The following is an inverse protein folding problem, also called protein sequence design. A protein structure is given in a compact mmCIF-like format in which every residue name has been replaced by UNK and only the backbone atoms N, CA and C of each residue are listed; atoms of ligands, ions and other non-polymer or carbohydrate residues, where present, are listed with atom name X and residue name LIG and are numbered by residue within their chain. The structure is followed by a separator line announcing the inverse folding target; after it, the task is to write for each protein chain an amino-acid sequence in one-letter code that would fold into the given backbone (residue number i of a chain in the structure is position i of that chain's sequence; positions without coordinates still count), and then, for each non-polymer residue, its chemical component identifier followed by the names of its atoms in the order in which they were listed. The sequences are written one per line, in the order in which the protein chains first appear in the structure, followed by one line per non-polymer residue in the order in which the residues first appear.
data_IF_612351261837
#
_entry.id   IF_612351261837
#
_cell.length_a   1.000
_cell.length_b   1.000
_cell.length_c   1.000
_cell.angle_alpha   90.00
_cell.angle_beta   90.00
_cell.angle_gamma   90.00
#
_symmetry.space_group_name_H-M   'P 1'
#
loop_
_entity.id
_entity.type
_entity.pdbx_description
1 polymer ?
#
# COMPACT_ATOMS: atom_id res chain seq x y z
N UNK A 1 3.22 -4.48 24.72
CA UNK A 1 1.81 -4.90 23.74
C UNK A 1 0.95 -3.77 23.19
N UNK A 2 1.20 -3.54 21.93
CA UNK A 2 0.39 -2.06 21.31
C UNK A 2 -0.57 -2.45 20.86
N UNK A 3 -1.54 -1.80 20.78
CA UNK A 3 -3.11 -1.58 20.32
C UNK A 3 -3.33 -0.41 19.29
N UNK A 4 -4.01 -1.41 18.00
CA UNK A 4 -4.04 -0.35 17.15
C UNK A 4 -5.32 0.24 16.83
N UNK A 5 -5.59 0.96 15.84
CA UNK A 5 -6.69 1.99 15.89
C UNK A 5 -7.15 1.49 14.43
N UNK A 6 -8.41 0.89 14.42
CA UNK A 6 -9.14 0.77 13.05
C UNK A 6 -10.04 1.46 12.92
N UNK A 7 -10.09 1.88 11.41
CA UNK A 7 -11.16 2.94 10.93
C UNK A 7 -11.31 1.69 9.80
N UNK A 8 -12.86 0.93 9.90
CA UNK A 8 -13.07 -0.18 9.25
C UNK A 8 -12.14 -1.10 9.36
N UNK A 9 -12.20 -1.91 7.94
CA UNK A 9 -10.77 -2.87 7.80
C UNK A 9 -9.23 -2.41 7.87
N UNK A 10 -9.45 -0.77 8.22
CA UNK A 10 -7.83 -0.25 8.07
C UNK A 10 -6.67 0.03 9.45
N UNK A 11 -6.05 -0.12 9.43
CA UNK A 11 -5.13 0.60 10.68
C UNK A 11 -4.59 1.98 10.52
N UNK A 12 -5.59 2.68 11.26
CA UNK A 12 -4.74 4.23 10.89
C UNK A 12 -3.63 4.97 12.03
N UNK A 13 -3.50 4.15 12.98
CA UNK A 13 -2.49 4.58 13.77
C UNK A 13 -2.39 3.14 15.41
N UNK A 14 -1.16 3.38 15.54
CA UNK A 14 -0.29 2.73 16.65
C UNK A 14 -0.53 3.24 17.81
N UNK A 15 -1.45 2.26 19.16
CA UNK A 15 -1.12 3.11 20.34
C UNK A 15 -0.13 2.40 21.38
N UNK A 16 0.65 3.41 21.50
CA UNK A 16 1.70 2.30 22.75
C UNK A 16 1.19 2.50 23.71
N UNK A 17 1.06 1.14 24.37
CA UNK A 17 0.37 1.08 26.23
C UNK A 17 1.67 1.33 26.57
N UNK A 18 2.35 2.73 27.10
CA UNK A 18 3.03 2.95 28.02
C UNK A 18 2.49 3.73 29.20
N UNK A 19 2.36 2.53 30.47
CA UNK A 19 2.51 3.31 31.52
C UNK A 19 1.65 3.65 32.20
N UNK A 20 0.42 3.79 32.78
CA UNK A 20 -0.29 4.59 34.13
C UNK A 20 -0.85 5.85 33.91
N UNK A 21 -2.01 5.59 33.16
CA UNK A 21 -2.98 6.49 33.23
C UNK A 21 -4.45 6.01 32.39
N UNK A 22 -5.59 6.85 32.55
CA UNK A 22 -6.55 6.56 31.44
C UNK A 22 -6.62 7.52 30.40
N UNK A 23 -5.91 7.61 29.55
CA UNK A 23 -5.31 8.03 28.53
C UNK A 23 -6.05 7.25 27.57
N UNK A 24 -6.98 7.75 26.59
CA UNK A 24 -7.47 7.10 25.51
C UNK A 24 -6.38 7.21 24.46
N UNK A 25 -6.51 5.88 23.91
CA UNK A 25 -5.83 5.71 22.13
C UNK A 25 -5.63 6.64 21.45
N UNK A 26 -6.70 7.26 21.79
CA UNK A 26 -6.91 8.86 20.30
C UNK A 26 -6.00 10.19 20.72
N UNK A 27 -5.23 10.13 21.96
CA UNK A 27 -5.04 11.19 22.47
C UNK A 27 -3.10 10.54 22.06
N UNK A 28 -2.88 9.59 22.04
CA UNK A 28 -1.53 8.92 21.83
C UNK A 28 -1.17 8.33 21.02
N UNK A 29 -2.08 8.49 19.86
CA UNK A 29 -1.86 7.48 18.81
C UNK A 29 -1.09 7.87 18.39
N UNK A 30 0.32 7.03 17.13
CA UNK A 30 1.12 7.45 16.49
C UNK A 30 0.78 6.97 15.03
N UNK A 31 0.57 8.23 14.12
CA UNK A 31 0.69 7.87 12.68
C UNK A 31 1.63 7.07 12.27
N UNK A 32 1.06 5.95 11.28
CA UNK A 32 1.56 4.72 10.73
C UNK A 32 2.75 5.45 9.75
N UNK A 33 3.88 5.27 9.79
CA UNK A 33 4.63 5.24 8.76
C UNK A 33 4.46 5.41 6.72
N UNK A 34 4.01 6.06 6.14
CA UNK A 34 4.00 6.17 4.91
C UNK A 34 4.71 5.02 4.22
N UNK A 35 5.58 4.31 4.22
CA UNK A 35 6.26 3.19 3.96
C UNK A 35 5.60 2.27 4.39
N UNK A 36 4.70 1.80 5.30
CA UNK A 36 3.98 0.62 5.68
C UNK A 36 2.69 1.07 4.55
N UNK A 37 2.34 2.24 4.03
CA UNK A 37 1.41 2.56 3.41
C UNK A 37 1.67 2.58 1.35
N UNK A 38 2.68 2.06 1.48
CA UNK A 38 3.06 2.16 -0.17
C UNK A 38 3.35 0.47 -0.32
N UNK A 39 2.93 -0.11 -1.27
CA UNK A 39 3.01 -1.05 -2.15
C UNK A 39 4.47 -0.88 -3.08
N UNK A 40 5.08 -1.58 -3.43
CA UNK A 40 6.14 -2.00 -4.58
C UNK A 40 6.61 -2.94 -5.06
N UNK A 41 6.48 -3.02 -6.25
CA UNK A 41 6.66 -4.42 -6.94
C UNK A 41 7.92 -3.92 -8.39
N UNK A 42 8.97 -4.89 -8.83
CA UNK A 42 9.55 -5.20 -10.07
C UNK A 42 8.63 -6.19 -11.02
N UNK A 43 8.75 -6.16 -11.83
CA UNK A 43 8.25 -7.07 -12.82
C UNK A 43 9.88 -7.50 -13.90
N UNK A 44 9.97 -8.14 -13.81
CA UNK A 44 11.16 -9.09 -14.61
C UNK A 44 10.09 -9.88 -15.76
N UNK A 45 10.76 -9.88 -16.73
CA UNK A 45 10.50 -10.57 -17.96
C UNK A 45 11.15 -11.71 -18.70
N UNK A 46 11.66 -12.66 -19.15
CA UNK A 46 12.33 -13.37 -20.08
C UNK A 46 11.93 -13.71 -21.18
N UNK A 47 10.96 -13.15 -21.65
CA UNK A 47 10.19 -13.22 -22.43
C UNK A 47 10.95 -11.80 -23.63
N UNK A 48 11.69 -12.24 -24.78
CA UNK A 48 12.17 -11.13 -26.32
C UNK A 48 11.48 -10.46 -26.82
N UNK A 49 10.16 -10.75 -26.87
CA UNK A 49 9.25 -9.99 -27.10
C UNK A 49 8.92 -9.17 -26.20
N UNK A 50 8.84 -9.52 -25.19
CA UNK A 50 8.60 -8.30 -24.29
C UNK A 50 9.33 -7.48 -23.70
N UNK A 51 10.66 -7.86 -23.50
CA UNK A 51 11.88 -7.43 -23.54
C UNK A 51 12.05 -6.24 -24.22
N UNK A 52 11.91 -6.44 -25.61
CA UNK A 52 11.73 -5.27 -26.58
C UNK A 52 10.47 -4.04 -27.13
N UNK A 53 9.57 -4.18 -26.36
CA UNK A 53 8.11 -3.34 -25.97
C UNK A 53 8.59 -2.10 -25.68
N UNK A 54 7.99 -0.90 -26.38
CA UNK A 54 8.24 -0.01 -25.51
C UNK A 54 7.64 0.76 -24.10
N UNK A 55 8.32 1.60 -23.62
CA UNK A 55 7.50 2.06 -22.76
C UNK A 55 6.07 2.21 -22.56
N UNK A 56 5.57 2.71 -23.71
CA UNK A 56 3.83 2.49 -23.85
C UNK A 56 2.98 1.12 -23.58
N UNK A 57 3.15 0.31 -24.31
CA UNK A 57 3.05 -0.93 -24.08
C UNK A 57 3.29 -1.44 -22.75
N UNK A 58 4.37 -1.33 -22.32
CA UNK A 58 4.94 -1.94 -20.98
C UNK A 58 3.77 -1.29 -20.06
N UNK A 59 3.27 0.22 -20.18
CA UNK A 59 2.77 0.93 -18.88
C UNK A 59 1.06 0.69 -19.81
N UNK A 60 0.80 0.29 -20.39
CA UNK A 60 -0.43 -0.48 -21.09
C UNK A 60 -0.59 -1.90 -20.25
N UNK A 61 0.34 -2.50 -19.92
CA UNK A 61 0.54 -3.95 -18.96
C UNK A 61 0.31 -3.65 -17.77
N UNK A 62 0.93 -2.54 -16.84
CA UNK A 62 1.08 -1.94 -15.68
C UNK A 62 -0.35 -1.81 -15.17
N UNK A 63 -0.39 -0.44 -16.15
CA UNK A 63 -2.17 0.16 -16.05
C UNK A 63 -3.43 -0.93 -15.28
N UNK A 64 -3.11 -2.23 -16.20
CA UNK A 64 -4.54 -3.06 -16.25
C UNK A 64 -3.49 -4.06 -14.87
N UNK A 65 -2.76 -4.29 -14.38
CA UNK A 65 -2.28 -4.68 -13.11
C UNK A 65 -2.40 -3.34 -12.25
N UNK A 66 -2.58 -2.33 -12.24
CA UNK A 66 -3.33 -1.44 -11.54
C UNK A 66 -4.82 -1.24 -11.17
N UNK A 67 -5.16 -1.75 -11.47
CA UNK A 67 -7.05 -1.59 -12.22
C UNK A 67 -7.29 -3.26 -11.29
N UNK A 68 -6.46 -4.07 -11.69
CA UNK A 68 -7.13 -5.15 -11.21
C UNK A 68 -6.44 -5.23 -9.74
N UNK A 69 -5.38 -4.62 -8.80
CA UNK A 69 -4.88 -4.61 -7.27
C UNK A 69 -6.42 -3.26 -6.74
N UNK A 70 -6.30 -2.48 -8.15
CA UNK A 70 -7.93 -1.93 -7.23
C UNK A 70 -9.20 -2.43 -7.29
N UNK A 71 -9.54 -2.79 -8.01
CA UNK A 71 -11.12 -3.63 -8.10
C UNK A 71 -10.95 -5.19 -6.99
N UNK A 72 -9.88 -5.47 -6.86
CA UNK A 72 -9.58 -6.48 -5.87
C UNK A 72 -9.38 -6.58 -4.91
N UNK A 73 -9.58 -7.52 -3.45
CA UNK A 73 -9.49 -7.38 -2.39
C UNK A 73 -8.85 -6.47 -1.91
N UNK A 74 -7.48 -5.86 -2.07
CA UNK A 74 -7.05 -5.10 -2.19
C UNK A 74 -7.14 -3.83 -2.21
N UNK A 75 -8.26 -3.38 -3.07
CA UNK A 75 -9.05 -2.58 -3.54
C UNK A 75 -9.13 -0.76 -2.39
N UNK A 76 -9.81 -1.38 -1.62
CA UNK A 76 -10.50 -0.89 -0.24
C UNK A 76 -9.22 -0.18 0.92
N UNK A 77 -8.04 -0.76 0.49
CA UNK A 77 -6.97 -0.56 1.36
C UNK A 77 -5.93 0.45 0.78
N UNK A 78 -6.02 0.07 -0.99
CA UNK A 78 -4.99 1.01 -1.41
C UNK A 78 -5.61 2.52 -2.05
N UNK A 79 -4.71 3.53 -0.70
CA UNK A 79 -5.81 5.07 -1.38
C UNK A 79 -4.86 5.87 -2.36
N UNK A 80 -3.39 4.90 -3.10
CA UNK A 80 -2.53 6.03 -3.91
C UNK A 80 -1.80 4.68 -4.46
N UNK A 81 -2.04 4.48 -5.86
CA UNK A 81 -1.37 3.74 -7.03
C UNK A 81 -0.91 4.25 -8.14
N UNK A 82 0.67 4.06 -8.29
CA UNK A 82 1.06 4.94 -8.89
C UNK A 82 1.91 3.79 -10.00
N UNK A 83 2.43 3.82 -11.10
CA UNK A 83 3.32 3.18 -11.76
C UNK A 83 3.92 3.93 -12.48
N UNK A 84 5.35 3.59 -12.52
CA UNK A 84 6.69 3.72 -13.28
C UNK A 84 7.30 2.78 -13.88
N UNK A 85 7.19 3.16 -15.53
CA UNK A 85 8.12 1.96 -16.19
C UNK A 85 9.67 2.86 -16.12
N UNK A 86 10.44 2.26 -16.10
CA UNK A 86 11.97 3.00 -15.62
C UNK A 86 12.63 2.30 -17.00
#
# INVERSE_FOLDING_TARGET
MESCIHVGSTVTGICPMNGGGRMKCKDVARTIDSKHLSLSGTLTTTNIIMANWSRSMWQNVVDRALRLLRSGPFGSHLYTVTVTVS
#
